data_IF_107782274383
#
_entry.id   IF_107782274383
#
_cell.length_a   1.000
_cell.length_b   1.000
_cell.length_c   1.000
_cell.angle_alpha   90.00
_cell.angle_beta   90.00
_cell.angle_gamma   90.00
#
_symmetry.space_group_name_H-M   'P 1'
#
loop_
_entity.id
_entity.type
_entity.pdbx_description
1 polymer ?
#
# COMPACT_ATOMS: atom_id res chain seq x y z
N UNK A 1 12.11 -2.10 -22.12
CA UNK A 1 10.66 -2.34 -22.26
C UNK A 1 9.83 -2.04 -21.23
N UNK A 2 8.86 -1.68 -20.40
CA UNK A 2 7.95 -2.24 -19.17
C UNK A 2 7.54 -3.47 -19.61
N UNK A 3 7.84 -4.60 -18.85
CA UNK A 3 6.84 -6.00 -18.93
C UNK A 3 5.54 -5.64 -18.52
N UNK A 4 4.53 -5.63 -19.50
CA UNK A 4 2.94 -5.79 -18.78
C UNK A 4 2.66 -7.12 -17.77
N UNK A 5 3.25 -6.75 -16.67
CA UNK A 5 2.84 -7.90 -16.00
C UNK A 5 1.75 -8.70 -15.81
N UNK A 6 1.15 -9.71 -16.14
CA UNK A 6 -0.33 -10.62 -15.86
C UNK A 6 -0.74 -10.30 -14.96
N UNK A 7 -1.74 -10.28 -14.29
CA UNK A 7 -2.49 -10.07 -12.51
C UNK A 7 -2.29 -11.06 -11.89
N UNK A 8 -1.73 -12.20 -12.68
CA UNK A 8 -1.15 -13.25 -11.60
C UNK A 8 0.22 -13.59 -11.23
N UNK A 9 1.11 -12.47 -11.21
CA UNK A 9 2.29 -12.48 -10.78
C UNK A 9 2.68 -11.61 -9.52
N UNK A 10 1.81 -11.04 -8.74
CA UNK A 10 2.34 -10.14 -8.15
C UNK A 10 2.61 -10.49 -6.44
N UNK A 11 3.49 -10.28 -5.63
CA UNK A 11 3.93 -10.77 -4.72
C UNK A 11 3.82 -9.58 -3.71
N UNK A 12 3.77 -10.16 -2.31
CA UNK A 12 4.26 -9.10 -0.79
C UNK A 12 5.70 -8.91 -1.31
N UNK A 13 5.57 -7.39 -0.69
CA UNK A 13 6.99 -6.93 -1.23
C UNK A 13 7.27 -6.38 -2.42
N UNK A 14 6.30 -6.58 -3.14
CA UNK A 14 6.60 -5.99 -4.72
C UNK A 14 5.97 -4.43 -4.40
N UNK A 15 7.01 -4.03 -5.75
CA UNK A 15 6.41 -2.44 -5.58
C UNK A 15 6.17 -2.26 -7.22
N UNK A 16 4.45 -1.78 -6.99
CA UNK A 16 3.94 -1.48 -7.85
C UNK A 16 3.82 0.13 -8.92
N UNK A 17 3.78 0.75 -9.77
CA UNK A 17 3.37 1.69 -10.69
C UNK A 17 1.96 1.58 -11.20
N UNK A 18 1.69 2.65 -10.52
CA UNK A 18 -0.57 3.04 -11.28
C UNK A 18 0.41 4.68 -11.88
N UNK A 19 -0.48 5.17 -12.12
CA UNK A 19 -0.79 6.50 -13.46
C UNK A 19 0.26 7.63 -11.97
N UNK A 20 -0.01 7.43 -11.22
CA UNK A 20 0.73 8.91 -9.92
C UNK A 20 1.30 7.98 -9.37
N UNK A 21 1.27 7.01 -8.71
CA UNK A 21 1.73 6.41 -7.05
C UNK A 21 2.56 5.48 -7.35
N UNK A 22 3.40 5.28 -6.55
CA UNK A 22 4.33 3.87 -6.21
C UNK A 22 3.21 3.60 -4.95
N UNK A 23 3.62 1.84 -5.27
CA UNK A 23 2.60 1.46 -4.02
C UNK A 23 3.80 -0.13 -3.91
N UNK A 24 4.13 -0.43 -2.29
CA UNK A 24 4.03 -1.70 -1.90
C UNK A 24 3.26 -2.51 -1.66
N UNK A 25 3.32 -3.70 -2.13
CA UNK A 25 2.22 -4.70 -1.92
C UNK A 25 2.57 -5.16 -0.61
N UNK A 26 1.91 -4.81 0.41
CA UNK A 26 1.89 -5.57 2.06
C UNK A 26 1.12 -6.73 2.40
N UNK A 27 0.28 -6.81 1.59
CA UNK A 27 -1.13 -8.39 1.48
C UNK A 27 -2.09 -8.33 0.82
N UNK A 28 -2.03 -9.76 0.68
CA UNK A 28 -2.68 -10.44 -0.63
C UNK A 28 -4.25 -10.68 0.50
N UNK A 29 -5.61 -10.06 -0.01
CA UNK A 29 -7.20 -10.64 0.60
C UNK A 29 -7.62 -10.89 -0.54
N UNK A 30 -7.93 -12.00 -0.78
CA UNK A 30 -8.56 -12.66 -1.78
C UNK A 30 -8.11 -12.15 -3.12
N UNK A 31 -8.87 -11.21 -4.04
CA UNK A 31 -9.19 -10.54 -5.49
C UNK A 31 -8.40 -9.25 -4.88
N UNK A 32 -8.29 -8.70 -3.82
CA UNK A 32 -7.33 -7.38 -3.46
C UNK A 32 -6.38 -7.49 -2.77
N UNK A 33 -5.27 -6.50 -2.92
CA UNK A 33 -4.45 -6.25 -2.53
C UNK A 33 -4.14 -4.51 -1.15
N UNK A 34 -3.82 -5.10 -0.08
CA UNK A 34 -3.14 -3.87 0.78
C UNK A 34 -2.16 -3.09 0.54
N UNK A 35 -2.17 -2.34 0.20
CA UNK A 35 -1.49 -1.16 -0.34
C UNK A 35 -0.84 -0.37 0.01
N UNK A 36 0.67 -0.04 0.37
CA UNK A 36 1.09 1.01 1.04
C UNK A 36 1.92 2.17 0.37
N UNK A 37 1.64 3.47 0.13
CA UNK A 37 2.62 4.47 -0.70
C UNK A 37 3.81 4.48 -0.40
N UNK A 38 4.37 4.37 -1.44
CA UNK A 38 5.81 5.14 -1.56
C UNK A 38 5.93 6.42 -2.13
N UNK A 39 5.97 7.31 -1.17
CA UNK A 39 5.98 8.43 -1.92
C UNK A 39 7.57 9.23 -1.03
N UNK A 40 8.28 10.19 -1.62
CA UNK A 40 8.77 11.31 -1.48
C UNK A 40 8.65 11.73 0.15
N UNK A 41 9.71 11.86 0.87
CA UNK A 41 9.55 12.00 2.34
C UNK A 41 9.14 13.82 2.28
N UNK A 42 8.12 14.01 2.72
CA UNK A 42 7.41 15.25 3.25
C UNK A 42 8.01 15.85 4.70
N UNK A 43 7.44 16.76 5.19
CA UNK A 43 7.01 17.35 6.51
C UNK A 43 5.47 17.60 6.23
N UNK A 44 4.50 17.63 6.97
CA UNK A 44 4.67 16.40 8.40
C UNK A 44 5.52 14.73 8.28
N UNK A 45 6.26 14.17 8.44
CA UNK A 45 6.48 12.90 8.77
C UNK A 45 5.16 12.03 10.15
N UNK A 46 4.46 10.92 9.58
CA UNK A 46 3.47 9.84 9.98
C UNK A 46 4.08 9.28 10.78
N UNK A 47 3.61 8.72 12.08
CA UNK A 47 4.31 7.91 12.75
C UNK A 47 4.95 6.38 12.64
N UNK A 48 3.83 5.96 11.65
CA UNK A 48 3.97 4.87 10.65
C UNK A 48 4.69 4.77 9.65
N UNK A 49 5.23 6.15 9.04
CA UNK A 49 6.17 6.51 7.79
C UNK A 49 7.45 5.66 7.63
N UNK A 50 8.02 4.49 7.55
CA UNK A 50 9.09 4.31 7.22
C UNK A 50 10.38 4.26 6.20
N UNK A 51 11.25 5.15 6.28
CA UNK A 51 12.35 5.64 5.35
C UNK A 51 12.64 4.25 4.76
N UNK A 52 12.80 4.46 3.46
CA UNK A 52 13.01 3.88 2.32
C UNK A 52 14.77 4.00 2.26
N UNK A 53 15.42 2.74 2.24
CA UNK A 53 16.80 2.79 2.51
C UNK A 53 17.13 2.96 1.10
N UNK A 54 18.49 3.48 0.83
CA UNK A 54 18.95 4.40 -0.51
C UNK A 54 19.50 3.40 -1.39
N UNK A 55 19.71 2.56 -1.26
CA UNK A 55 19.72 0.88 -1.96
C UNK A 55 18.69 0.59 -2.46
N UNK A 56 17.50 0.36 -1.50
CA UNK A 56 16.07 0.06 -2.61
C UNK A 56 15.93 1.40 -3.29
N UNK A 57 15.79 2.54 -3.06
CA UNK A 57 15.55 3.76 -3.48
C UNK A 57 16.11 3.78 -4.76
N UNK A 58 17.32 3.05 -4.80
CA UNK A 58 18.17 3.31 -6.22
C UNK A 58 17.65 2.18 -7.31
N UNK A 59 17.24 1.39 -6.55
CA UNK A 59 17.07 -0.12 -7.40
C UNK A 59 15.16 0.35 -8.01
N UNK A 60 14.79 1.41 -7.54
CA UNK A 60 13.33 1.99 -7.72
C UNK A 60 13.32 2.87 -8.40
N UNK A 61 14.21 3.60 -8.81
CA UNK A 61 14.21 4.91 -9.22
C UNK A 61 14.02 6.26 -8.53
N UNK A 62 13.71 5.47 -6.99
CA UNK A 62 13.30 7.27 -6.10
C UNK A 62 14.68 7.86 -5.88
N UNK A 63 14.75 8.80 -6.46
CA UNK A 63 15.68 9.58 -6.25
C UNK A 63 15.31 10.56 -4.71
N UNK A 64 16.25 10.77 -3.88
CA UNK A 64 16.02 11.56 -2.81
C UNK A 64 15.33 10.44 -1.82
N UNK A 65 15.04 11.40 -0.41
CA UNK A 65 14.28 10.52 0.69
C UNK A 65 12.67 10.35 0.09
N UNK A 66 12.44 9.22 0.38
CA UNK A 66 11.32 8.23 0.03
C UNK A 66 11.02 7.66 1.55
N UNK A 67 9.53 7.55 1.69
CA UNK A 67 8.95 6.68 2.86
C UNK A 67 7.94 5.65 2.11
N UNK A 68 8.07 4.58 2.93
CA UNK A 68 6.23 3.53 2.65
C UNK A 68 5.87 4.26 3.90
N UNK A 69 4.37 4.68 3.21
CA UNK A 69 3.56 5.56 4.15
C UNK A 69 2.61 4.19 4.58
N UNK A 70 2.93 4.05 5.94
CA UNK A 70 2.19 2.28 6.63
C UNK A 70 1.36 2.85 6.64
N UNK A 71 0.31 3.57 5.74
CA UNK A 71 -1.02 3.86 6.12
C UNK A 71 -1.94 3.15 4.50
N UNK A 72 -2.66 2.18 4.78
CA UNK A 72 -3.02 1.04 3.80
C UNK A 72 -3.91 1.33 2.96
N UNK A 73 -4.26 0.94 1.69
CA UNK A 73 -4.83 0.98 0.56
C UNK A 73 -5.82 -0.17 0.82
N UNK A 74 -6.28 -0.40 -0.05
CA UNK A 74 -7.12 -1.94 -0.53
C UNK A 74 -7.60 -1.64 -1.55
N UNK A 75 -7.47 -2.53 -2.83
CA UNK A 75 -7.41 -1.95 -4.24
C UNK A 75 -8.00 -3.36 -4.69
N UNK A 76 -8.54 -3.65 -6.06
CA UNK A 76 -8.71 -4.90 -6.89
C UNK A 76 -7.27 -5.03 -7.39
N UNK A 77 -6.58 -6.66 -7.40
CA UNK A 77 -5.29 -6.74 -8.01
C UNK A 77 -5.42 -6.69 -9.19
N UNK A 78 -4.60 -5.96 -10.18
CA UNK A 78 -4.50 -6.38 -11.57
C UNK A 78 -4.44 -5.15 -12.99
N UNK A 79 -5.49 -4.25 -11.86
CA UNK A 79 -5.59 -2.88 -13.09
C UNK A 79 -4.92 -2.41 -12.72
N UNK A 80 -4.30 -1.60 -13.99
CA UNK A 80 -3.14 -0.45 -14.11
C UNK A 80 -1.93 -0.61 -12.97
N UNK A 81 -1.53 -1.48 -12.75
CA UNK A 81 -0.75 -1.95 -11.73
C UNK A 81 0.41 -2.78 -12.61
N UNK A 82 1.88 -1.85 -12.40
CA UNK A 82 3.31 -2.02 -13.27
C UNK A 82 4.15 -2.28 -12.34
N UNK A 83 4.38 -3.71 -12.29
CA UNK A 83 5.71 -4.04 -11.37
C UNK A 83 7.00 -2.89 -11.70
N UNK A 84 7.82 -2.46 -10.87
CA UNK A 84 8.88 -1.94 -11.13
C UNK A 84 9.87 -2.36 -10.16
N UNK A 85 9.53 -3.33 -9.34
CA UNK A 85 10.75 -3.71 -8.63
C UNK A 85 10.16 -4.95 -7.36
N UNK A 86 10.77 -4.93 -6.69
CA UNK A 86 10.69 -5.55 -5.19
C UNK A 86 11.48 -5.22 -3.53
N UNK A 87 10.80 -4.59 -2.83
CA UNK A 87 12.03 -4.18 -2.02
C UNK A 87 12.95 -5.72 -1.37
N UNK A 88 13.94 -4.50 -0.59
CA UNK A 88 14.55 -6.22 -0.08
C UNK A 88 14.01 -6.03 1.06
N UNK A 89 14.59 -7.67 1.49
CA UNK A 89 13.77 -8.72 2.37
C UNK A 89 13.29 -7.60 4.10
N UNK A 90 14.49 -7.03 4.13
CA UNK A 90 14.71 -6.45 5.67
C UNK A 90 14.18 -5.03 5.55
N UNK A 91 13.88 -4.33 4.35
CA UNK A 91 13.11 -3.20 4.98
C UNK A 91 11.49 -3.47 4.72
N UNK A 92 11.04 -4.63 3.81
CA UNK A 92 9.71 -5.11 3.49
C UNK A 92 9.04 -5.64 4.89
N UNK A 93 9.95 -5.94 5.91
CA UNK A 93 9.86 -6.75 7.31
C UNK A 93 9.93 -5.51 7.83
N UNK A 94 10.59 -4.04 7.95
CA UNK A 94 10.43 -3.48 8.88
C UNK A 94 8.99 -2.78 8.54
N UNK A 95 8.37 -2.21 7.02
CA UNK A 95 7.52 -1.72 6.84
C UNK A 95 5.89 -2.66 7.05
N UNK A 96 6.00 -4.06 6.98
CA UNK A 96 5.69 -5.16 7.59
C UNK A 96 5.00 -5.00 8.58
N UNK A 97 5.98 -4.75 9.87
CA UNK A 97 5.90 -4.38 10.91
C UNK A 97 5.14 -3.17 11.55
N UNK A 98 5.88 -2.24 11.29
CA UNK A 98 5.14 -0.51 11.31
C UNK A 98 3.94 -0.75 11.00
N UNK A 99 3.35 -1.32 9.88
CA UNK A 99 1.85 -1.36 9.10
C UNK A 99 0.96 -1.84 10.35
N UNK A 100 1.62 -3.55 11.06
CA UNK A 100 0.67 -4.19 11.78
C UNK A 100 0.53 -3.65 13.30
N UNK A 101 1.60 -2.78 13.45
CA UNK A 101 1.75 -2.01 14.63
C UNK A 101 0.39 -0.80 14.64
N UNK A 102 0.50 -0.16 13.49
CA UNK A 102 -0.07 1.13 13.39
C UNK A 102 -2.34 0.50 12.91
N UNK A 103 -2.06 -0.06 12.55
CA UNK A 103 -3.18 -1.00 12.77
C UNK A 103 -3.52 -1.36 13.39
N UNK A 104 -3.30 -2.06 14.30
CA UNK A 104 -3.58 -2.16 16.05
C UNK A 104 -3.76 -1.08 16.42
N UNK A 105 -2.78 0.19 16.63
CA UNK A 105 -3.31 1.30 17.12
C UNK A 105 -4.63 2.10 16.66
N UNK A 106 -5.04 2.16 14.94
CA UNK A 106 -6.30 2.86 14.41
C UNK A 106 -7.07 1.97 14.65
N UNK A 107 -7.31 0.70 15.19
CA UNK A 107 -8.20 0.13 15.97
C UNK A 107 -9.13 0.49 17.59
N UNK A 108 -7.63 0.47 18.36
CA UNK A 108 -8.05 1.23 19.32
C UNK A 108 -8.19 2.66 19.38
N UNK A 109 -7.43 3.49 18.43
CA UNK A 109 -7.74 4.61 18.23
C UNK A 109 -9.39 5.16 17.66
N UNK A 110 -10.22 4.18 16.65
CA UNK A 110 -11.00 4.46 15.95
C UNK A 110 -11.66 3.44 15.45
N UNK A 111 -11.94 2.37 16.85
CA UNK A 111 -12.83 0.98 16.75
C UNK A 111 -14.01 0.80 15.56
N UNK A 112 -14.64 1.78 15.28
CA UNK A 112 -16.00 2.18 14.19
C UNK A 112 -15.47 1.97 12.58
N UNK A 113 -14.22 2.61 12.86
CA UNK A 113 -13.74 2.94 11.52
C UNK A 113 -12.41 1.48 10.91
N UNK A 114 -12.74 1.31 9.21
CA UNK A 114 -12.00 0.31 8.55
C UNK A 114 -10.84 0.75 9.02
N UNK A 115 -9.62 0.22 9.15
CA UNK A 115 -7.72 0.24 9.60
C UNK A 115 -7.29 0.47 8.17
N UNK A 116 -8.01 0.63 7.48
CA UNK A 116 -7.27 1.05 5.85
C UNK A 116 -8.70 1.45 5.00
N UNK A 117 -7.97 2.61 4.42
CA UNK A 117 -8.79 3.08 2.79
C UNK A 117 -8.94 2.67 2.26
N UNK A 118 -9.99 2.75 1.65
CA UNK A 118 -10.64 2.05 0.08
C UNK A 118 -10.37 3.21 -1.10
N UNK A 119 -9.42 2.17 -1.93
CA UNK A 119 -9.00 3.10 -3.14
C UNK A 119 -10.30 3.40 -3.67
N UNK A 120 -10.67 4.52 -4.25
CA UNK A 120 -11.78 5.34 -4.81
C UNK A 120 -11.50 4.52 -6.10
N UNK A 121 -12.54 3.45 -6.39
CA UNK A 121 -12.70 3.16 -7.63
C UNK A 121 -13.10 4.44 -8.85
N UNK A 122 -13.12 4.99 -9.94
CA UNK A 122 -13.42 6.08 -10.32
C UNK A 122 -14.71 5.63 -10.91
N UNK A 123 -15.72 4.77 -10.27
CA UNK A 123 -16.54 4.04 -10.12
C UNK A 123 -17.46 4.86 -9.59
N UNK A 124 -18.66 5.69 -9.56
CA UNK A 124 -19.36 6.74 -9.03
C UNK A 124 -20.13 5.02 -7.74
N UNK A 125 -20.21 5.25 -6.85
CA UNK A 125 -20.36 4.40 -5.91
C UNK A 125 -22.02 5.12 -5.65
N UNK A 126 -23.19 4.04 -5.79
CA UNK A 126 -24.56 4.84 -5.88
C UNK A 126 -24.47 4.92 -3.64
N UNK A 127 -24.82 6.09 -3.53
CA UNK A 127 -25.22 6.24 -2.19
C UNK A 127 -26.33 5.28 -1.49
N UNK A 128 -25.77 4.24 -0.87
CA UNK A 128 -26.97 4.09 -0.59
C UNK A 128 -27.05 3.12 0.88
N UNK A 129 -27.46 2.71 1.59
CA UNK A 129 -27.33 2.84 3.27
C UNK A 129 -27.81 0.86 3.38
N UNK A 130 -27.03 0.65 4.07
CA UNK A 130 -27.00 -0.89 4.74
C UNK A 130 -26.29 -0.44 6.17
N UNK A 131 -27.23 -0.54 7.29
CA UNK A 131 -28.18 -1.64 7.67
C UNK A 131 -27.17 -3.26 7.89
N UNK A 132 -27.33 -3.18 9.02
CA UNK A 132 -27.81 -4.48 10.08
C UNK A 132 -27.07 -6.03 9.65
N UNK A 133 -26.09 -6.26 10.42
CA UNK A 133 -26.21 -7.86 11.43
C UNK A 133 -26.39 -8.89 10.89
N UNK A 134 -25.39 -10.08 11.60
CA UNK A 134 -24.83 -11.25 12.02
C UNK A 134 -23.79 -11.65 10.98
N UNK A 135 -23.20 -13.42 11.47
CA UNK A 135 -23.37 -13.38 12.58
C UNK A 135 -22.33 -14.27 13.39
#
# INVERSE_FOLDING_TARGET
MPVSASPAALACGDVVRTSHTRWVIMHHQGTHLLLCPLQPAGAPRHRADVPLPWQDGLHLGCMGDYVVQCRPVRRLAGQGMQKIGTLSRSCFRHARAALATELLQRRKETPHKAPYALAASHIRLPRHPLHIVFS
#
